data_IF_997658308279
#
_entry.id   IF_997658308279
#
_cell.length_a   1.000
_cell.length_b   1.000
_cell.length_c   1.000
_cell.angle_alpha   90.00
_cell.angle_beta   90.00
_cell.angle_gamma   90.00
#
_symmetry.space_group_name_H-M   'P 1'
#
loop_
_entity.id
_entity.type
_entity.pdbx_description
1 polymer ?
#
# COMPACT_ATOMS: atom_id res chain seq x y z
N UNK A 1 -34.45 -3.08 9.78
CA UNK A 1 -33.42 -2.33 9.10
C UNK A 1 -32.15 -2.54 9.89
N UNK A 2 -31.47 -3.44 8.77
CA UNK A 2 -29.86 -3.21 9.52
C UNK A 2 -29.22 -2.46 8.75
N UNK A 3 -28.63 -1.26 9.62
CA UNK A 3 -27.94 -0.47 9.02
C UNK A 3 -26.49 -0.90 8.61
N UNK A 4 -26.16 -0.72 7.35
CA UNK A 4 -24.88 -1.40 7.19
C UNK A 4 -23.53 -0.37 7.58
N UNK A 5 -22.92 -1.52 8.82
CA UNK A 5 -22.27 -0.50 8.98
C UNK A 5 -21.26 -0.03 8.33
N UNK A 6 -20.63 1.24 8.49
CA UNK A 6 -19.82 1.88 7.16
C UNK A 6 -18.64 1.15 6.89
N UNK A 7 -18.17 -0.14 7.29
CA UNK A 7 -16.92 -0.85 7.15
C UNK A 7 -16.82 -2.14 6.50
N UNK A 8 -18.10 -2.39 6.10
CA UNK A 8 -18.07 -3.62 5.12
C UNK A 8 -16.92 -3.95 3.54
N UNK A 9 -16.81 -2.42 3.16
CA UNK A 9 -15.82 -2.46 2.30
C UNK A 9 -14.99 -1.04 2.33
N UNK A 10 -13.37 -1.21 2.89
CA UNK A 10 -13.15 -2.75 1.40
C UNK A 10 -11.68 -3.40 2.46
N UNK A 11 -11.55 -4.29 2.82
CA UNK A 11 -10.45 -5.11 3.69
C UNK A 11 -9.32 -5.12 2.46
N UNK A 12 -10.00 -5.58 1.26
CA UNK A 12 -9.74 -5.80 0.19
C UNK A 12 -8.94 -4.84 -0.15
N UNK A 13 -9.10 -3.58 -0.30
CA UNK A 13 -7.93 -1.99 -0.37
C UNK A 13 -6.86 -2.48 0.04
N UNK A 14 -7.35 -2.29 1.17
CA UNK A 14 -5.80 -2.38 2.15
C UNK A 14 -4.83 -3.48 1.98
N UNK A 15 -5.54 -5.07 2.02
CA UNK A 15 -5.18 -6.24 1.53
C UNK A 15 -4.01 -5.80 -0.04
N UNK A 16 -4.76 -5.35 -1.24
CA UNK A 16 -4.09 -4.54 -2.06
C UNK A 16 -2.88 -3.62 -2.21
N UNK A 17 -3.11 -2.49 -1.29
CA UNK A 17 -2.25 -1.90 -0.88
C UNK A 17 -1.04 -2.70 -0.46
N UNK A 18 -1.20 -3.27 0.66
CA UNK A 18 -0.15 -4.08 1.63
C UNK A 18 0.98 -4.62 0.24
N UNK A 19 0.02 -5.30 -0.38
CA UNK A 19 0.43 -6.51 -1.53
C UNK A 19 1.37 -5.86 -2.32
N UNK A 20 0.92 -4.73 -3.09
CA UNK A 20 1.37 -4.01 -3.63
C UNK A 20 3.11 -3.38 -2.95
N UNK A 21 2.33 -2.54 -2.05
CA UNK A 21 3.82 -2.15 -1.02
C UNK A 21 5.22 -3.25 -0.61
N UNK A 22 4.78 -4.53 -0.59
CA UNK A 22 5.41 -5.61 -0.57
C UNK A 22 6.07 -5.99 -2.35
N UNK A 23 5.44 -5.90 -3.19
CA UNK A 23 5.83 -6.10 -4.73
C UNK A 23 6.23 -5.09 -5.62
N UNK A 24 5.79 -3.99 -5.41
CA UNK A 24 5.91 -2.87 -5.89
C UNK A 24 6.74 -2.06 -5.70
N UNK A 25 8.18 -1.48 -6.28
CA UNK A 25 9.16 -1.16 -6.06
C UNK A 25 9.14 0.06 -5.78
N UNK A 26 8.67 0.92 -6.87
CA UNK A 26 8.40 2.41 -7.10
C UNK A 26 7.44 2.54 -5.79
N UNK A 27 6.52 2.24 -5.96
CA UNK A 27 5.62 2.89 -4.71
C UNK A 27 5.74 2.33 -3.45
N UNK A 28 6.91 1.44 -2.79
CA UNK A 28 7.55 1.05 -1.74
C UNK A 28 8.63 2.13 -1.71
N UNK A 29 9.41 2.72 -2.70
CA UNK A 29 9.95 3.57 -2.19
C UNK A 29 9.56 5.31 -2.13
N UNK A 30 8.40 5.83 -2.55
CA UNK A 30 7.70 6.23 -1.99
C UNK A 30 6.80 6.68 -1.21
N UNK A 31 6.58 5.49 -0.55
CA UNK A 31 5.85 5.29 0.81
C UNK A 31 6.87 5.26 2.02
N UNK A 32 8.14 4.65 1.61
CA UNK A 32 9.11 4.77 2.74
C UNK A 32 9.52 5.66 3.13
N UNK A 33 10.17 7.05 1.94
CA UNK A 33 9.97 8.27 1.71
C UNK A 33 8.96 9.18 2.60
N UNK A 34 7.80 8.92 2.17
CA UNK A 34 6.62 9.71 2.26
C UNK A 34 5.20 9.24 2.25
N UNK A 35 5.38 8.28 3.42
CA UNK A 35 4.04 7.75 3.54
C UNK A 35 2.61 8.04 3.39
N UNK A 36 2.30 9.45 3.71
CA UNK A 36 1.14 9.70 4.04
C UNK A 36 0.83 10.53 2.51
N UNK A 37 1.75 11.24 1.93
CA UNK A 37 1.71 11.86 0.37
C UNK A 37 1.32 10.37 -0.38
N UNK A 38 2.58 9.48 -0.32
CA UNK A 38 2.06 8.20 -1.37
C UNK A 38 0.53 7.04 -1.26
N UNK A 39 -0.16 7.61 0.12
CA UNK A 39 -1.52 6.96 0.58
C UNK A 39 -2.07 7.22 -0.05
N UNK A 40 -2.18 8.79 0.31
CA UNK A 40 -3.06 10.03 -0.39
C UNK A 40 -3.23 10.24 -2.09
N UNK A 41 -2.11 9.84 -3.08
CA UNK A 41 -2.26 9.33 -4.00
C UNK A 41 -2.80 8.49 -4.63
N UNK A 42 -2.64 7.15 -3.73
CA UNK A 42 -2.95 6.30 -3.73
C UNK A 42 -4.63 6.32 -4.15
N UNK A 43 -5.61 7.30 -2.74
CA UNK A 43 -6.75 7.28 -2.54
C UNK A 43 -7.09 8.29 -3.95
N UNK A 44 -6.79 9.09 -4.72
CA UNK A 44 -6.96 9.87 -5.16
C UNK A 44 -7.32 9.41 -6.80
N UNK A 45 -6.09 7.98 -6.73
CA UNK A 45 -6.13 7.40 -8.27
C UNK A 45 -7.42 6.39 -7.75
N UNK A 46 -8.54 6.53 -6.83
CA UNK A 46 -9.67 5.90 -6.47
C UNK A 46 -9.22 4.38 -5.54
N UNK A 47 -8.13 4.03 -4.88
CA UNK A 47 -8.25 3.29 -4.39
C UNK A 47 -8.91 4.00 -2.98
N UNK A 48 -9.96 3.34 -2.52
CA UNK A 48 -10.79 3.28 -1.63
C UNK A 48 -10.27 3.25 0.01
N UNK A 49 -9.69 4.47 0.31
CA UNK A 49 -9.11 4.56 1.98
C UNK A 49 -9.43 5.48 2.41
N UNK A 50 -10.06 5.11 3.57
CA UNK A 50 -10.43 6.01 4.66
C UNK A 50 -9.16 6.31 5.09
N UNK A 51 -9.68 7.94 6.05
CA UNK A 51 -8.20 8.59 7.02
C UNK A 51 -7.57 7.47 7.97
N UNK A 52 -8.58 6.94 8.75
CA UNK A 52 -7.74 5.77 9.73
C UNK A 52 -7.32 4.59 9.09
N UNK A 53 -7.69 4.07 7.83
CA UNK A 53 -6.56 3.34 7.20
C UNK A 53 -5.35 3.97 6.78
N UNK A 54 -5.56 5.14 5.90
CA UNK A 54 -4.06 6.07 5.29
C UNK A 54 -3.33 6.39 6.92
N UNK A 55 -3.93 6.65 8.23
CA UNK A 55 -3.23 6.89 9.26
C UNK A 55 -2.49 5.89 10.39
N UNK A 56 -3.55 4.71 9.88
CA UNK A 56 -2.79 3.35 10.26
C UNK A 56 -1.53 2.87 9.64
N UNK A 57 -1.66 2.98 8.12
CA UNK A 57 -0.74 2.05 7.30
C UNK A 57 0.82 3.25 7.24
N UNK A 58 0.68 4.77 7.39
CA UNK A 58 1.45 5.08 7.52
C UNK A 58 2.42 5.34 8.89
N UNK A 59 1.90 4.82 10.17
CA UNK A 59 2.39 4.33 10.99
C UNK A 59 2.90 3.39 11.47
N UNK A 60 2.74 2.31 9.99
CA UNK A 60 3.76 1.44 10.37
C UNK A 60 5.11 1.17 10.18
N UNK A 61 6.11 0.56 10.63
CA UNK A 61 7.52 0.88 10.62
C UNK A 61 7.78 0.50 8.99
N UNK A 62 8.30 1.70 8.72
CA UNK A 62 8.89 2.11 7.18
C UNK A 62 10.04 1.15 6.89
N UNK A 63 10.99 0.34 7.32
CA UNK A 63 11.73 -0.73 7.67
C UNK A 63 11.18 -1.83 6.68
N UNK A 64 10.15 -2.13 7.68
CA UNK A 64 9.98 -3.37 7.59
C UNK A 64 9.15 -4.05 5.81
N UNK A 65 8.26 -2.99 5.36
CA UNK A 65 8.70 -3.26 3.33
C UNK A 65 9.66 -3.64 3.07
N UNK A 66 10.87 -2.94 3.16
CA UNK A 66 12.01 -3.21 2.14
C UNK A 66 12.14 -4.41 2.74
N UNK A 67 12.33 -4.66 4.24
CA UNK A 67 12.73 -6.14 4.99
C UNK A 67 11.78 -7.24 4.28
N UNK A 68 10.69 -6.95 4.17
CA UNK A 68 9.32 -7.93 3.38
C UNK A 68 9.78 -8.27 2.13
N UNK A 69 10.16 -7.11 1.45
CA UNK A 69 10.12 -7.43 -0.16
C UNK A 69 11.52 -8.13 -0.62
N UNK A 70 12.63 -8.12 0.55
CA UNK A 70 13.76 -9.34 0.29
C UNK A 70 13.51 -10.35 0.17
N UNK A 71 12.43 -11.05 1.02
CA UNK A 71 12.46 -12.37 1.28
C UNK A 71 10.90 -12.97 0.58
N UNK A 72 10.52 -12.12 -0.42
CA UNK A 72 10.01 -12.84 -1.63
C UNK A 72 10.77 -13.02 -2.47
N UNK A 73 9.92 -13.73 -3.77
CA UNK A 73 10.73 -14.30 -4.84
C UNK A 73 10.56 -13.48 -5.69
N UNK A 74 11.82 -13.00 -6.37
CA UNK A 74 11.93 -12.09 -7.32
C UNK A 74 10.83 -12.12 -8.33
N UNK A 75 11.01 -12.42 -8.96
CA UNK A 75 9.58 -13.23 -10.10
C UNK A 75 8.16 -12.29 -9.52
N UNK A 76 7.81 -12.30 -8.22
CA UNK A 76 6.88 -11.87 -7.52
C UNK A 76 6.73 -9.64 -7.79
N UNK A 77 8.22 -9.61 -7.81
CA UNK A 77 8.72 -7.82 -7.42
C UNK A 77 7.76 -7.56 -9.35
N UNK A 78 7.12 -6.31 -9.02
CA UNK A 78 7.02 -5.11 -10.09
C UNK A 78 8.45 -4.97 -10.49
N UNK A 79 9.47 -5.20 -10.33
CA UNK A 79 10.83 -3.91 -10.77
C UNK A 79 9.83 -2.98 -11.64
N UNK A 80 10.15 -1.67 -12.13
CA UNK A 80 9.99 -0.78 -13.10
C UNK A 80 11.02 -1.67 -13.89
N UNK A 81 9.93 -1.84 -15.24
CA UNK A 81 11.27 -1.84 -16.32
C UNK A 81 11.07 -0.31 -16.92
N UNK A 82 12.94 -0.23 -16.35
CA UNK A 82 13.83 1.03 -16.84
C UNK A 82 14.23 0.53 -17.94
N UNK A 83 13.35 0.91 -18.99
CA UNK A 83 13.88 0.60 -20.83
C UNK A 83 14.90 1.64 -20.47
N UNK A 84 16.25 0.49 -20.48
CA UNK A 84 17.71 1.47 -21.27
C UNK A 84 17.77 2.38 -22.18
#
# INVERSE_FOLDING_TARGET
MWQEEPGEMSQKTVQLVIGRLVTDEELRAHFVERPLETLTELREQGFELTEDEIDALARSDAKMWPAMARRIHPRLQRCSLRSS
#
